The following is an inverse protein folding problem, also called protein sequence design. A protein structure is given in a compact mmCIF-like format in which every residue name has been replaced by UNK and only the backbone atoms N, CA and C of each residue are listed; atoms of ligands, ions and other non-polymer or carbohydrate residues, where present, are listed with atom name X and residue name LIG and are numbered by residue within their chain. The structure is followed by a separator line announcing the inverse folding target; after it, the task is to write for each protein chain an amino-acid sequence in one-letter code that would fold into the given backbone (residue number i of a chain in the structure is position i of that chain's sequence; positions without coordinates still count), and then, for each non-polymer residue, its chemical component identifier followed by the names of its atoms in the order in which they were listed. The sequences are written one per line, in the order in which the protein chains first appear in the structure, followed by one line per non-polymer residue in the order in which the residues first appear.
data_IF_235321084502
#
_entry.id   IF_235321084502
#
_cell.length_a   1.000
_cell.length_b   1.000
_cell.length_c   1.000
_cell.angle_alpha   90.00
_cell.angle_beta   90.00
_cell.angle_gamma   90.00
#
_symmetry.space_group_name_H-M   'P 1'
#
loop_
_entity.id
_entity.type
_entity.pdbx_description
1 polymer ?
#
# COMPACT_ATOMS: atom_id res chain seq x y z
N UNK A 1 -19.05 -32.13 -69.45
CA UNK A 1 -18.56 -32.89 -70.80
C UNK A 1 -17.24 -33.69 -69.68
N UNK A 2 -17.45 -34.73 -69.03
CA UNK A 2 -16.80 -35.60 -68.83
C UNK A 2 -15.39 -35.53 -68.89
N UNK A 3 -14.40 -36.21 -68.06
CA UNK A 3 -14.24 -37.57 -67.78
C UNK A 3 -13.05 -38.08 -67.12
N UNK A 4 -13.39 -39.52 -66.50
CA UNK A 4 -12.77 -40.67 -65.74
C UNK A 4 -11.61 -39.97 -64.49
N UNK A 5 -11.75 -41.16 -63.34
CA UNK A 5 -11.39 -42.39 -63.17
C UNK A 5 -9.81 -42.60 -63.21
N UNK A 6 -8.94 -43.57 -61.91
CA UNK A 6 -9.24 -44.38 -60.96
C UNK A 6 -7.90 -44.49 -60.07
N UNK A 7 -8.82 -44.91 -58.65
CA UNK A 7 -8.58 -45.49 -57.43
C UNK A 7 -6.62 -46.43 -57.85
N UNK A 8 -6.34 -46.51 -57.03
CA UNK A 8 -5.64 -47.42 -56.15
C UNK A 8 -5.59 -47.54 -54.54
N UNK A 9 -6.74 -49.14 -53.93
CA UNK A 9 -6.73 -49.16 -52.66
C UNK A 9 -5.64 -49.54 -51.76
N UNK A 10 -5.74 -49.25 -50.46
CA UNK A 10 -5.36 -49.85 -49.12
C UNK A 10 -4.30 -50.88 -49.04
N UNK A 11 -4.00 -51.48 -47.62
CA UNK A 11 -4.89 -51.59 -46.57
C UNK A 11 -4.21 -50.96 -45.45
N UNK A 12 -4.93 -50.17 -44.45
CA UNK A 12 -5.50 -50.09 -43.07
C UNK A 12 -4.40 -51.35 -42.23
N UNK A 13 -3.87 -50.54 -41.05
CA UNK A 13 -3.64 -50.74 -39.60
C UNK A 13 -2.75 -49.75 -39.05
N UNK A 14 -2.93 -48.97 -37.59
CA UNK A 14 -4.08 -49.33 -36.60
C UNK A 14 -4.08 -47.87 -36.10
N UNK A 15 -5.40 -47.22 -36.01
CA UNK A 15 -5.04 -46.07 -35.27
C UNK A 15 -5.60 -46.21 -33.66
N UNK A 16 -4.78 -45.79 -32.87
CA UNK A 16 -4.94 -45.66 -31.00
C UNK A 16 -5.82 -44.72 -30.86
N UNK A 17 -6.95 -45.10 -30.39
CA UNK A 17 -7.86 -44.07 -29.86
C UNK A 17 -7.16 -43.42 -28.29
N UNK A 18 -6.37 -42.45 -28.70
CA UNK A 18 -6.30 -41.74 -27.22
C UNK A 18 -7.60 -40.84 -26.28
N UNK A 19 -8.04 -41.41 -25.59
CA UNK A 19 -9.38 -41.55 -24.92
C UNK A 19 -9.18 -40.40 -24.48
N UNK A 20 -10.15 -39.01 -24.79
CA UNK A 20 -9.92 -37.50 -23.96
C UNK A 20 -11.38 -37.98 -22.76
N UNK A 21 -10.63 -38.30 -21.44
CA UNK A 21 -11.38 -38.64 -20.43
C UNK A 21 -11.91 -37.15 -20.22
N UNK A 22 -12.63 -36.51 -20.58
CA UNK A 22 -13.27 -35.57 -20.38
C UNK A 22 -14.44 -36.19 -19.21
N UNK A 23 -14.13 -35.64 -17.99
CA UNK A 23 -14.52 -36.22 -16.91
C UNK A 23 -15.30 -34.96 -16.63
N UNK A 24 -16.77 -34.62 -17.16
CA UNK A 24 -17.42 -33.85 -16.93
C UNK A 24 -17.94 -34.13 -15.68
N UNK A 25 -16.93 -33.34 -14.65
CA UNK A 25 -17.74 -33.28 -13.19
C UNK A 25 -18.98 -32.23 -12.67
N UNK A 26 -19.91 -32.73 -12.63
CA UNK A 26 -21.19 -32.01 -12.22
C UNK A 26 -20.37 -30.47 -11.73
N UNK A 27 -20.58 -29.64 -11.82
CA UNK A 27 -20.32 -27.88 -11.79
C UNK A 27 -21.05 -27.88 -10.02
N UNK A 28 -20.44 -27.40 -8.84
CA UNK A 28 -21.08 -27.68 -7.76
C UNK A 28 -21.45 -26.62 -7.39
N UNK A 29 -22.80 -25.80 -7.56
CA UNK A 29 -23.68 -24.47 -7.54
C UNK A 29 -24.16 -24.16 -5.83
N UNK A 30 -24.02 -25.60 -4.68
CA UNK A 30 -24.48 -25.06 -3.73
C UNK A 30 -23.19 -24.20 -3.00
N UNK A 31 -23.82 -23.30 -2.01
CA UNK A 31 -22.83 -22.41 -1.03
C UNK A 31 -21.39 -23.31 -0.38
N UNK A 32 -22.37 -24.08 0.69
CA UNK A 32 -21.55 -25.00 1.19
C UNK A 32 -20.46 -25.24 0.42
N UNK A 33 -20.67 -26.17 -0.48
CA UNK A 33 -19.70 -26.90 -1.37
C UNK A 33 -18.67 -25.87 -1.97
N UNK A 34 -18.76 -24.83 -2.15
CA UNK A 34 -17.91 -23.58 -3.02
C UNK A 34 -17.13 -22.83 -2.03
N UNK A 35 -17.65 -23.12 -0.90
CA UNK A 35 -16.66 -22.48 1.06
C UNK A 35 -16.04 -23.48 1.00
N UNK A 36 -16.65 -24.88 1.28
CA UNK A 36 -15.41 -26.39 1.26
C UNK A 36 -14.54 -26.21 0.29
N UNK A 37 -14.86 -26.48 -1.05
CA UNK A 37 -13.62 -26.34 -2.25
C UNK A 37 -12.96 -25.07 -2.24
N UNK A 38 -12.96 -24.07 -1.73
CA UNK A 38 -12.61 -22.79 -1.95
C UNK A 38 -11.48 -22.87 -0.36
N UNK A 39 -12.16 -23.33 0.85
CA UNK A 39 -11.30 -23.49 1.57
C UNK A 39 -10.40 -24.79 2.00
N UNK A 40 -10.14 -25.64 0.88
CA UNK A 40 -9.58 -26.37 0.09
C UNK A 40 -8.06 -25.93 -0.94
N UNK A 41 -8.61 -24.87 -1.54
CA UNK A 41 -7.33 -24.07 -2.76
C UNK A 41 -6.74 -24.38 -1.94
N UNK A 42 -5.13 -24.34 -2.43
CA UNK A 42 -3.76 -23.77 -2.04
C UNK A 42 -3.66 -22.40 -2.07
N UNK A 43 -3.34 -21.45 -1.32
CA UNK A 43 -2.68 -20.00 -1.07
C UNK A 43 -2.08 -19.89 -2.07
N UNK A 44 -2.58 -19.37 -3.54
CA UNK A 44 -1.65 -19.04 -5.11
C UNK A 44 -0.72 -18.09 -4.66
N UNK A 45 0.41 -18.59 -5.29
CA UNK A 45 1.42 -17.13 -5.20
C UNK A 45 0.99 -15.69 -6.26
N UNK A 46 1.33 -14.56 -6.19
CA UNK A 46 0.94 -13.16 -6.38
C UNK A 46 0.85 -13.46 -8.41
N UNK A 47 -0.36 -12.81 -8.56
CA UNK A 47 -0.34 -12.56 -10.08
C UNK A 47 -0.91 -14.22 -10.78
N UNK A 48 -1.38 -14.93 -10.10
CA UNK A 48 -2.03 -16.13 -10.68
C UNK A 48 -3.38 -15.84 -10.46
N UNK A 49 -3.63 -16.73 -11.71
CA UNK A 49 -5.43 -16.62 -11.44
C UNK A 49 -5.51 -18.21 -11.17
N UNK A 50 -6.31 -18.28 -9.87
CA UNK A 50 -7.06 -19.50 -9.14
C UNK A 50 -8.16 -19.94 -10.03
N UNK A 51 -8.50 -21.35 -10.49
CA UNK A 51 -9.44 -21.56 -10.90
C UNK A 51 -10.35 -22.93 -9.34
N UNK A 52 -11.37 -22.66 -8.62
CA UNK A 52 -11.67 -23.56 -7.27
C UNK A 52 -12.30 -24.16 -7.89
N UNK A 53 -11.62 -25.77 -7.36
CA UNK A 53 -11.64 -27.04 -8.46
C UNK A 53 -13.27 -27.45 -7.83
N UNK A 54 -14.18 -27.93 -9.54
CA UNK A 54 -15.11 -28.77 -8.97
C UNK A 54 -16.39 -27.45 -9.27
N UNK A 55 -16.18 -25.91 -9.52
CA UNK A 55 -17.28 -24.53 -9.34
C UNK A 55 -16.69 -24.06 -10.49
N UNK A 56 -17.55 -23.00 -10.74
CA UNK A 56 -17.42 -21.87 -11.59
C UNK A 56 -16.73 -20.80 -11.25
N UNK A 57 -16.22 -20.84 -9.86
CA UNK A 57 -15.76 -19.73 -9.54
C UNK A 57 -14.15 -19.37 -9.56
N UNK A 58 -13.69 -18.82 -10.65
CA UNK A 58 -11.98 -18.33 -10.86
C UNK A 58 -11.82 -16.38 -10.53
N UNK A 59 -10.60 -16.10 -9.68
CA UNK A 59 -10.54 -15.33 -9.30
C UNK A 59 -8.53 -15.07 -9.51
N UNK A 60 -8.13 -13.76 -9.91
CA UNK A 60 -6.58 -13.54 -9.43
C UNK A 60 -6.27 -13.20 -8.24
N UNK A 61 -5.23 -13.33 -7.79
CA UNK A 61 -4.66 -13.24 -6.46
C UNK A 61 -3.66 -11.91 -6.72
N UNK A 62 -4.06 -10.67 -6.65
CA UNK A 62 -3.16 -9.58 -6.94
C UNK A 62 -2.35 -9.36 -5.89
N UNK A 63 -1.51 -8.58 -5.95
CA UNK A 63 -0.29 -8.35 -4.81
C UNK A 63 -0.95 -7.69 -3.83
N UNK A 64 -0.13 -7.84 -2.55
CA UNK A 64 -0.50 -7.30 -1.31
C UNK A 64 -0.97 -5.69 -0.98
N UNK A 65 -2.02 -4.94 -1.12
CA UNK A 65 -2.67 -3.83 -0.94
C UNK A 65 -3.11 -3.82 -2.32
N UNK A 66 -3.25 -4.17 -3.12
CA UNK A 66 -3.67 -3.95 -4.75
C UNK A 66 -4.94 -4.26 -5.02
N UNK A 67 -5.32 -4.84 -4.47
CA UNK A 67 -6.98 -5.45 -4.31
C UNK A 67 -7.85 -4.55 -3.34
N UNK A 68 -7.21 -4.24 -2.38
CA UNK A 68 -7.78 -3.64 -1.53
C UNK A 68 -7.73 -1.92 -1.71
N UNK A 69 -6.65 -1.40 -2.21
CA UNK A 69 -6.89 -0.58 -2.38
C UNK A 69 -7.60 -0.06 -3.96
N UNK A 70 -7.74 -1.13 -4.96
CA UNK A 70 -8.94 -1.30 -6.19
C UNK A 70 -10.56 -1.12 -5.31
N UNK A 71 -10.49 -1.91 -4.38
CA UNK A 71 -11.71 -1.81 -3.40
C UNK A 71 -12.24 -0.16 -2.75
N UNK A 72 -11.06 0.25 -2.17
CA UNK A 72 -11.22 1.08 -1.08
C UNK A 72 -11.32 2.75 -1.76
N UNK A 73 -10.89 2.81 -2.96
CA UNK A 73 -10.18 4.43 -3.84
C UNK A 73 -11.91 4.11 -4.10
N UNK A 74 -12.42 3.83 -4.99
CA UNK A 74 -13.46 4.05 -5.36
C UNK A 74 -14.61 4.68 -4.55
N UNK A 75 -14.26 4.03 -3.57
CA UNK A 75 -15.71 4.26 -2.14
C UNK A 75 -15.61 5.79 -2.15
N UNK A 76 -13.81 5.96 -1.14
CA UNK A 76 -13.50 7.20 -0.65
C UNK A 76 -12.81 8.39 -1.68
N UNK A 77 -13.01 7.75 -2.74
CA UNK A 77 -13.07 9.08 -3.88
C UNK A 77 -14.16 9.96 -4.60
N UNK A 78 -14.91 9.03 -3.79
CA UNK A 78 -16.46 10.54 -3.39
C UNK A 78 -16.23 11.61 -2.22
N UNK A 79 -15.64 11.13 -1.13
CA UNK A 79 -15.38 12.17 -0.49
C UNK A 79 -14.28 12.69 -0.31
N UNK A 80 -13.22 12.53 -1.14
CA UNK A 80 -11.31 12.85 -0.77
C UNK A 80 -11.74 14.31 -1.63
N UNK A 81 -11.24 15.45 -1.10
CA UNK A 81 -10.80 16.68 -1.60
C UNK A 81 -9.29 16.18 -1.64
N UNK A 82 -8.12 16.71 -2.40
CA UNK A 82 -6.95 17.26 -2.31
C UNK A 82 -6.50 17.78 -0.77
N UNK A 83 -7.11 18.74 0.20
CA UNK A 83 -6.46 18.85 1.20
C UNK A 83 -6.67 17.98 1.45
N UNK A 84 -7.89 17.62 1.86
CA UNK A 84 -8.34 16.41 3.03
C UNK A 84 -7.51 15.15 2.80
N UNK A 85 -7.36 14.57 1.59
CA UNK A 85 -6.13 13.88 1.57
C UNK A 85 -5.04 14.16 1.79
N UNK A 86 -4.62 15.43 1.94
CA UNK A 86 -3.16 15.84 2.29
C UNK A 86 -2.75 16.29 3.57
N UNK A 87 -4.06 16.64 4.57
CA UNK A 87 -4.57 16.27 6.15
C UNK A 87 -3.91 15.19 6.45
N UNK A 88 -5.04 14.12 6.11
CA UNK A 88 -5.04 13.13 6.10
C UNK A 88 -3.43 11.72 6.13
N UNK A 89 -2.96 12.07 5.48
CA UNK A 89 -1.60 11.46 4.98
C UNK A 89 -0.74 12.38 5.96
N UNK A 90 -0.76 13.41 5.83
CA UNK A 90 0.27 13.92 7.26
C UNK A 90 -0.05 14.07 8.77
N UNK A 91 -1.33 13.71 9.05
CA UNK A 91 -1.36 12.97 10.07
C UNK A 91 -1.20 11.44 10.29
N UNK A 92 -1.18 10.91 9.08
CA UNK A 92 -0.65 9.57 9.33
C UNK A 92 0.92 9.30 9.81
N UNK A 93 1.75 10.13 8.68
CA UNK A 93 3.09 10.88 8.97
C UNK A 93 3.77 10.98 10.24
N UNK A 94 2.83 11.78 10.28
CA UNK A 94 3.33 12.27 12.51
C UNK A 94 2.53 10.87 13.27
N UNK A 95 1.90 10.38 12.88
CA UNK A 95 1.39 9.37 13.63
C UNK A 95 0.27 9.80 14.73
N UNK A 96 -0.62 10.89 14.35
CA UNK A 96 -1.24 11.46 15.25
C UNK A 96 -2.50 10.02 15.31
N UNK A 97 -3.30 10.78 16.07
CA UNK A 97 -4.28 9.94 16.60
C UNK A 97 -5.47 10.45 15.50
N UNK A 98 -6.35 9.35 14.64
CA UNK A 98 -7.51 9.94 13.93
C UNK A 98 -8.87 9.11 13.89
N UNK A 99 -9.40 9.89 13.69
CA UNK A 99 -11.03 9.16 14.02
C UNK A 99 -11.46 9.82 12.73
N UNK A 100 -12.08 8.28 11.88
CA UNK A 100 -13.38 8.68 10.49
C UNK A 100 -14.38 8.70 11.72
N UNK A 101 -15.56 9.94 10.89
CA UNK A 101 -17.10 9.98 11.43
C UNK A 101 -17.59 9.80 9.82
N UNK A 102 -18.46 8.84 10.13
CA UNK A 102 -19.26 8.67 8.47
C UNK A 102 -20.50 7.50 9.14
N UNK A 103 -21.56 8.17 8.53
CA UNK A 103 -22.77 6.97 9.32
C UNK A 103 -22.66 5.74 8.58
N UNK A 104 -21.86 5.66 7.28
CA UNK A 104 -21.35 4.65 6.66
C UNK A 104 -20.40 3.93 6.91
N UNK A 105 -20.35 2.54 7.11
CA UNK A 105 -19.01 1.67 7.73
C UNK A 105 -18.36 1.00 6.00
N UNK A 106 -18.97 1.06 5.41
CA UNK A 106 -18.11 0.74 4.30
C UNK A 106 -17.40 2.18 3.76
N UNK A 107 -17.73 3.09 4.01
CA UNK A 107 -16.91 4.40 4.02
C UNK A 107 -15.54 4.58 4.95
N UNK A 108 -15.91 4.53 5.97
CA UNK A 108 -15.37 3.78 7.19
C UNK A 108 -13.65 3.34 6.81
N UNK A 109 -14.35 2.15 6.42
CA UNK A 109 -13.85 0.85 5.96
C UNK A 109 -12.88 1.46 5.00
N UNK A 110 -13.52 2.04 4.01
CA UNK A 110 -12.34 2.21 2.51
C UNK A 110 -11.71 3.35 3.53
N UNK A 111 -11.37 4.43 4.26
CA UNK A 111 -10.85 5.11 4.74
C UNK A 111 -9.62 4.78 5.95
N UNK A 112 -9.84 3.59 6.46
CA UNK A 112 -9.05 2.95 7.40
C UNK A 112 -8.65 1.74 6.68
N UNK A 113 -8.66 1.88 5.57
CA UNK A 113 -7.98 0.18 4.24
C UNK A 113 -6.77 1.36 3.84
N UNK A 114 -7.60 2.31 3.00
CA UNK A 114 -6.61 3.52 2.20
C UNK A 114 -5.62 4.24 2.70
N UNK A 115 -5.47 4.59 3.50
CA UNK A 115 -4.03 5.69 3.97
C UNK A 115 -3.05 4.50 4.54
N UNK A 116 -3.09 3.28 5.14
CA UNK A 116 -2.21 2.90 5.12
C UNK A 116 -1.78 2.12 4.13
N UNK A 117 -2.23 1.72 3.09
CA UNK A 117 -2.18 1.58 2.08
C UNK A 117 -1.18 2.99 1.02
N UNK A 118 -1.82 4.15 0.92
CA UNK A 118 -0.99 4.74 -0.21
C UNK A 118 0.01 5.71 0.76
N UNK A 119 0.45 5.33 1.93
CA UNK A 119 1.61 5.82 2.42
C UNK A 119 2.94 4.55 2.14
N UNK A 120 2.57 3.37 1.26
CA UNK A 120 3.39 2.50 1.29
C UNK A 120 5.45 3.29 0.36
N UNK A 121 6.15 3.02 0.73
CA UNK A 121 6.60 1.57 1.09
C UNK A 121 6.81 1.85 2.54
N UNK A 122 6.73 3.00 3.23
CA UNK A 122 6.33 3.31 4.57
C UNK A 122 5.38 2.37 5.45
N UNK A 123 5.51 1.37 6.87
CA UNK A 123 4.65 0.40 7.03
C UNK A 123 3.67 1.35 8.39
N UNK A 124 2.57 1.95 8.35
CA UNK A 124 1.48 2.20 9.47
C UNK A 124 1.77 1.53 10.34
N UNK A 125 2.09 2.40 11.74
CA UNK A 125 2.44 1.40 12.85
C UNK A 125 1.15 1.81 14.17
N UNK A 126 0.65 2.61 13.35
CA UNK A 126 -0.55 2.62 14.23
C UNK A 126 -2.01 1.90 14.47
N UNK A 127 -2.41 1.70 15.47
CA UNK A 127 -3.75 0.70 15.58
C UNK A 127 -4.78 0.81 14.48
N UNK A 128 -4.88 0.24 13.52
CA UNK A 128 -6.11 0.40 12.54
C UNK A 128 -7.31 -0.63 13.30
N UNK A 129 -8.12 0.74 13.40
CA UNK A 129 -9.74 -0.09 13.57
C UNK A 129 -10.84 0.37 12.62
N UNK A 130 -10.89 0.32 11.33
CA UNK A 130 -12.04 0.92 10.30
C UNK A 130 -12.84 0.80 11.05
N UNK A 131 -13.91 0.24 11.78
CA UNK A 131 -14.76 0.27 12.38
C UNK A 131 -14.52 0.10 14.12
N UNK A 132 -14.75 1.36 14.97
CA UNK A 132 -14.57 1.00 16.54
C UNK A 132 -16.12 0.67 16.85
N UNK A 133 -16.44 -0.52 17.32
CA UNK A 133 -17.86 -0.80 18.49
C UNK A 133 -17.90 0.07 19.65
N UNK A 134 -18.69 0.57 19.90
CA UNK A 134 -19.81 1.31 20.50
C UNK A 134 -18.89 0.88 22.44
N UNK A 135 -18.90 -0.18 22.57
CA UNK A 135 -18.38 -0.91 23.91
C UNK A 135 -16.72 -0.86 24.05
N UNK A 136 -16.21 -0.23 23.09
CA UNK A 136 -14.72 -0.03 23.00
C UNK A 136 -14.42 1.25 23.16
N UNK A 137 -15.41 2.28 22.83
CA UNK A 137 -15.00 3.48 23.11
C UNK A 137 -14.22 4.05 24.25
N UNK A 138 -13.85 3.49 25.05
CA UNK A 138 -12.79 3.74 26.15
C UNK A 138 -11.10 3.25 25.37
N UNK A 139 -11.20 2.83 24.30
CA UNK A 139 -9.92 2.65 23.49
C UNK A 139 -9.29 4.02 22.99
N UNK A 140 -10.36 5.02 23.06
CA UNK A 140 -10.16 6.04 22.40
C UNK A 140 -8.71 7.36 23.44
N UNK A 141 -8.56 6.48 24.84
CA UNK A 141 -8.21 7.69 26.02
C UNK A 141 -6.29 6.94 26.00
N UNK A 142 -6.15 5.21 25.18
CA UNK A 142 -4.85 4.87 24.85
C UNK A 142 -4.01 5.67 24.31
N UNK A 143 -2.43 5.98 24.85
CA UNK A 143 -1.75 7.09 24.30
C UNK A 143 -0.86 6.51 22.96
N UNK A 144 -1.25 5.62 22.41
CA UNK A 144 -0.91 5.27 21.38
C UNK A 144 -1.11 5.69 19.91
N UNK A 145 -0.70 5.82 18.91
CA UNK A 145 -1.12 6.17 17.49
C UNK A 145 -2.21 5.23 17.50
N UNK A 146 -2.93 5.82 16.49
CA UNK A 146 -4.37 5.09 16.23
C UNK A 146 -4.71 5.75 15.22
N UNK A 147 -5.51 5.06 13.94
CA UNK A 147 -6.63 4.94 13.04
C UNK A 147 -8.09 4.32 13.15
N UNK A 148 -9.17 5.23 13.92
CA UNK A 148 -10.25 4.59 14.16
C UNK A 148 -11.46 4.77 13.39
N UNK A 149 -12.29 4.23 12.94
CA UNK A 149 -13.85 4.71 12.20
C UNK A 149 -14.82 4.09 13.03
N UNK A 150 -15.81 5.29 12.86
CA UNK A 150 -16.81 5.49 14.08
C UNK A 150 -18.12 5.83 13.29
N UNK A 151 -18.90 5.44 13.45
CA UNK A 151 -20.55 6.07 13.06
C UNK A 151 -21.25 7.25 14.24
N UNK A 152 -20.69 6.81 15.05
CA UNK A 152 -21.26 7.61 16.09
C UNK A 152 -20.36 8.17 17.50
N UNK A 153 -19.71 9.31 17.54
CA UNK A 153 -19.20 9.74 18.60
C UNK A 153 -18.98 9.09 19.60
N UNK A 154 -18.24 9.25 20.87
CA UNK A 154 -18.46 8.96 22.25
C UNK A 154 -19.16 9.63 23.07
N UNK A 155 -19.56 9.47 24.04
CA UNK A 155 -20.49 10.18 24.93
C UNK A 155 -19.41 11.43 25.28
N UNK A 156 -20.13 12.40 25.96
CA UNK A 156 -19.17 13.85 25.81
C UNK A 156 -17.95 13.38 26.89
N UNK A 157 -18.22 12.71 28.05
CA UNK A 157 -16.92 12.43 29.09
C UNK A 157 -15.93 12.10 28.48
N UNK A 158 -15.70 10.83 27.56
CA UNK A 158 -14.78 10.75 27.00
C UNK A 158 -14.33 11.54 25.91
N UNK A 159 -15.22 11.97 24.98
CA UNK A 159 -15.31 13.16 24.36
C UNK A 159 -14.34 14.68 24.45
N UNK A 160 -14.88 14.90 25.56
CA UNK A 160 -13.83 15.86 26.27
C UNK A 160 -12.35 15.52 26.49
N UNK A 161 -12.17 14.15 26.95
CA UNK A 161 -11.11 13.80 27.12
C UNK A 161 -9.93 14.07 25.89
N UNK A 162 -10.43 13.81 24.72
CA UNK A 162 -9.74 14.05 23.54
C UNK A 162 -9.18 14.43 22.72
N UNK A 163 -8.46 15.70 23.45
CA UNK A 163 -7.05 16.70 23.01
C UNK A 163 -6.51 16.45 22.38
N UNK A 164 -5.60 15.11 22.19
CA UNK A 164 -4.80 14.85 21.23
C UNK A 164 -5.47 14.16 19.86
N UNK A 165 -6.63 14.37 19.50
CA UNK A 165 -6.76 13.53 18.23
C UNK A 165 -8.04 14.63 16.64
N UNK A 166 -7.39 14.14 15.78
CA UNK A 166 -7.79 14.60 14.37
C UNK A 166 -9.19 13.99 14.44
N UNK A 167 -9.92 14.74 14.20
CA UNK A 167 -11.48 14.07 13.74
C UNK A 167 -11.40 14.79 12.56
N UNK A 168 -12.08 13.61 11.43
CA UNK A 168 -12.75 14.08 9.99
C UNK A 168 -13.79 13.46 9.72
N UNK A 169 -14.82 14.12 9.87
CA UNK A 169 -15.88 14.41 9.30
C UNK A 169 -15.91 14.05 7.67
N UNK A 170 -16.18 12.76 7.17
CA UNK A 170 -16.24 12.39 6.20
C UNK A 170 -17.09 12.52 5.08
N UNK A 171 -18.18 12.54 5.83
CA UNK A 171 -19.80 12.95 5.17
C UNK A 171 -19.56 14.32 4.58
N UNK A 172 -19.60 15.35 5.46
CA UNK A 172 -19.18 16.46 5.62
C UNK A 172 -17.77 17.23 4.91
N UNK A 173 -16.91 16.37 4.63
CA UNK A 173 -16.00 16.75 4.03
C UNK A 173 -14.79 17.86 5.19
N UNK A 174 -15.43 17.54 6.28
CA UNK A 174 -14.61 18.60 7.42
C UNK A 174 -13.41 17.75 8.71
N UNK A 175 -12.76 18.82 8.78
CA UNK A 175 -11.60 17.94 10.07
C UNK A 175 -11.96 18.82 10.92
N UNK A 176 -11.62 18.45 12.33
CA UNK A 176 -12.02 19.36 13.58
C UNK A 176 -10.81 18.48 14.17
N UNK A 177 -10.68 19.43 15.54
CA UNK A 177 -9.38 18.41 16.59
C UNK A 177 -8.31 19.40 16.70
N UNK A 178 -7.42 18.81 17.45
CA UNK A 178 -6.17 19.28 17.98
C UNK A 178 -5.06 17.85 17.80
N UNK A 179 -3.79 17.97 17.35
CA UNK A 179 -2.86 19.09 17.60
C UNK A 179 -2.69 20.03 16.05
N UNK A 180 -2.58 21.01 15.94
CA UNK A 180 -2.19 21.55 14.90
C UNK A 180 -0.82 20.68 14.41
N UNK A 181 -0.88 20.44 12.99
CA UNK A 181 0.37 19.42 12.51
C UNK A 181 1.14 20.61 11.36
N UNK A 182 2.61 20.04 11.41
CA UNK A 182 3.35 21.19 10.74
C UNK A 182 3.21 20.38 9.22
N UNK A 183 3.26 21.01 8.46
CA UNK A 183 3.21 20.53 7.09
C UNK A 183 3.87 19.85 6.54
N UNK A 184 3.53 18.84 5.57
CA UNK A 184 4.03 17.99 4.64
C UNK A 184 5.47 19.09 3.99
N UNK A 185 6.62 18.57 3.81
CA UNK A 185 7.65 19.40 3.06
C UNK A 185 7.07 19.47 1.48
N UNK A 186 7.47 20.52 0.76
CA UNK A 186 7.44 20.78 -0.38
C UNK A 186 5.52 20.86 -0.80
N UNK A 187 4.78 20.74 0.09
CA UNK A 187 3.12 20.41 0.11
C UNK A 187 2.40 21.03 -1.35
N UNK A 188 2.70 22.47 -1.25
CA UNK A 188 2.08 23.12 -2.63
C UNK A 188 2.56 22.26 -3.72
N UNK A 189 3.84 21.69 -4.41
CA UNK A 189 3.99 20.98 -5.36
C UNK A 189 3.29 19.61 -5.65
N UNK A 190 3.31 19.11 -4.44
CA UNK A 190 2.47 17.29 -4.14
C UNK A 190 1.30 18.30 -4.16
N UNK A 191 0.33 18.81 -3.72
CA UNK A 191 -1.25 19.11 -3.62
C UNK A 191 -1.11 19.67 -5.71
N UNK A 192 -0.23 20.15 -6.43
CA UNK A 192 -0.44 20.51 -7.62
C UNK A 192 -0.51 19.19 -8.84
N UNK A 193 0.60 18.31 -8.37
CA UNK A 193 0.00 17.10 -8.42
C UNK A 193 -1.00 15.84 -8.71
N UNK A 194 -0.99 16.39 -7.24
CA UNK A 194 -2.25 15.59 -6.50
C UNK A 194 -3.42 15.71 -7.60
N UNK A 195 -3.94 17.24 -7.81
CA UNK A 195 -5.49 17.83 -7.61
C UNK A 195 -6.20 16.92 -9.25
N UNK A 196 -5.08 16.86 -10.50
CA UNK A 196 -5.57 16.13 -11.80
C UNK A 196 -6.34 15.11 -11.07
N UNK A 197 -5.57 14.18 -10.34
CA UNK A 197 -5.36 12.47 -10.01
C UNK A 197 -6.69 12.41 -9.38
N UNK A 198 -7.31 13.53 -7.78
CA UNK A 198 -8.37 12.90 -7.16
C UNK A 198 -9.02 13.26 -8.56
N UNK A 199 -9.21 14.62 -9.08
CA UNK A 199 -10.45 14.65 -10.35
C UNK A 199 -10.46 13.71 -11.10
N UNK A 200 -9.69 13.06 -11.75
CA UNK A 200 -9.84 11.69 -12.86
C UNK A 200 -10.44 10.85 -12.08
N UNK A 201 -10.10 10.16 -10.90
CA UNK A 201 -10.62 9.57 -9.79
C UNK A 201 -11.96 9.29 -9.77
N UNK A 202 -12.38 11.05 -9.42
CA UNK A 202 -13.78 11.39 -9.11
C UNK A 202 -14.56 11.28 -10.19
N UNK A 203 -14.49 11.20 -11.20
CA UNK A 203 -15.24 11.75 -12.82
C UNK A 203 -14.67 10.08 -12.99
N UNK A 204 -14.07 9.17 -13.27
CA UNK A 204 -14.07 7.62 -13.28
C UNK A 204 -15.23 6.81 -12.32
N UNK A 205 -15.40 7.31 -11.17
CA UNK A 205 -16.32 6.94 -10.23
C UNK A 205 -17.73 7.06 -10.52
N UNK A 206 -18.29 8.51 -10.76
CA UNK A 206 -19.17 8.61 -11.36
C UNK A 206 -19.94 8.08 -12.73
N UNK A 207 -18.98 7.20 -13.29
CA UNK A 207 -19.10 7.00 -14.89
C UNK A 207 -19.63 5.42 -14.46
N UNK A 208 -18.56 4.70 -13.71
CA UNK A 208 -18.97 3.36 -13.24
C UNK A 208 -19.98 2.94 -12.62
N UNK A 209 -20.82 3.72 -12.44
CA UNK A 209 -22.15 2.84 -11.83
C UNK A 209 -23.09 2.45 -12.88
N UNK A 210 -23.12 2.69 -14.26
CA UNK A 210 -23.41 2.93 -15.17
C UNK A 210 -22.85 1.78 -16.10
N UNK A 211 -21.59 1.10 -15.74
CA UNK A 211 -21.34 -0.30 -16.53
C UNK A 211 -20.44 -0.94 -16.05
N UNK A 212 -21.23 -2.18 -16.19
CA UNK A 212 -20.60 -3.70 -15.10
C UNK A 212 -19.10 -4.40 -14.97
N UNK A 213 -18.97 -3.85 -16.55
CA UNK A 213 -17.68 -4.93 -16.65
C UNK A 213 -16.56 -3.90 -17.42
N UNK A 214 -16.06 -2.71 -17.31
CA UNK A 214 -15.19 -2.03 -17.92
C UNK A 214 -14.30 -0.79 -17.29
N UNK A 215 -14.61 -0.83 -15.45
CA UNK A 215 -13.97 -0.01 -14.61
C UNK A 215 -12.38 -0.68 -14.04
N UNK A 216 -12.12 -1.84 -14.40
CA UNK A 216 -11.33 -2.19 -13.39
C UNK A 216 -9.92 -2.09 -13.77
N UNK A 217 -10.12 -1.71 -15.12
CA UNK A 217 -8.23 -0.93 -15.26
C UNK A 217 -8.04 0.39 -15.29
N UNK A 218 -8.96 0.88 -16.10
CA UNK A 218 -8.72 3.10 -15.79
C UNK A 218 -8.43 3.29 -14.15
N UNK A 219 -9.39 2.21 -12.91
CA UNK A 219 -9.10 2.67 -11.51
C UNK A 219 -7.78 2.08 -11.39
N UNK A 220 -7.55 1.10 -11.89
CA UNK A 220 -6.17 0.21 -11.68
C UNK A 220 -4.93 1.10 -12.04
N UNK A 221 -5.42 2.20 -13.27
CA UNK A 221 -3.98 2.78 -14.12
C UNK A 221 -3.93 4.08 -12.74
N UNK A 222 -5.15 4.61 -12.44
CA UNK A 222 -5.38 6.12 -11.80
C UNK A 222 -4.54 5.82 -10.00
N UNK A 223 -4.76 4.45 -9.70
CA UNK A 223 -4.49 3.81 -8.38
C UNK A 223 -2.71 3.78 -8.83
N UNK A 224 -2.33 3.08 -9.36
CA UNK A 224 -0.77 3.54 -10.04
C UNK A 224 -0.20 4.64 -10.43
N UNK A 225 -0.50 5.80 -10.51
CA UNK A 225 -0.40 6.69 -10.74
C UNK A 225 -0.71 7.54 -9.54
N UNK A 226 -1.34 7.49 -8.31
CA UNK A 226 -1.52 7.63 -6.78
C UNK A 226 0.22 7.08 -6.19
N UNK A 227 0.60 6.10 -6.22
CA UNK A 227 1.66 5.63 -5.76
C UNK A 227 2.75 5.68 -6.33
N UNK A 228 2.75 6.24 -7.70
CA UNK A 228 3.95 6.47 -7.95
C UNK A 228 4.12 8.04 -8.18
N UNK A 229 3.43 8.77 -7.20
CA UNK A 229 3.84 10.12 -7.38
C UNK A 229 4.02 10.11 -5.49
N UNK A 230 3.40 9.59 -4.91
CA UNK A 230 3.78 9.18 -3.21
C UNK A 230 4.95 8.74 -3.08
N UNK A 231 5.54 7.72 -3.90
CA UNK A 231 6.69 7.31 -4.24
C UNK A 231 8.03 7.92 -4.54
N UNK A 232 7.86 8.59 -5.96
CA UNK A 232 8.40 9.87 -6.12
C UNK A 232 8.62 11.10 -4.93
N UNK A 233 7.26 11.26 -4.53
CA UNK A 233 7.59 12.49 -3.44
C UNK A 233 8.50 12.06 -2.26
N UNK A 234 7.79 11.23 -1.81
CA UNK A 234 8.72 10.07 -0.60
C UNK A 234 10.28 10.33 -1.08
N UNK A 235 10.87 9.45 -2.00
CA UNK A 235 11.85 9.77 -2.53
C UNK A 235 12.93 11.13 -2.99
N UNK A 236 12.02 12.01 -3.13
CA UNK A 236 12.63 13.33 -3.11
C UNK A 236 12.43 13.68 -1.72
N UNK A 237 11.99 13.89 -0.89
CA UNK A 237 12.03 14.53 0.43
C UNK A 237 13.08 14.03 1.43
N UNK A 238 12.93 12.63 1.07
CA UNK A 238 14.24 11.67 1.82
C UNK A 238 15.03 11.04 0.87
N UNK A 239 15.37 11.66 -0.23
CA UNK A 239 16.64 11.43 -1.11
C UNK A 239 18.18 10.31 -0.63
N UNK A 240 18.08 9.12 -1.06
CA UNK A 240 19.28 8.14 -0.21
C UNK A 240 20.14 9.09 0.13
N UNK A 241 20.58 10.05 -0.83
CA UNK A 241 21.88 10.67 -0.42
C UNK A 241 21.96 12.13 0.39
N UNK A 242 20.26 12.12 0.81
CA UNK A 242 20.66 13.02 2.10
C UNK A 242 20.83 12.40 3.13
N UNK A 243 19.94 11.28 3.67
CA UNK A 243 20.39 10.39 5.01
C UNK A 243 21.56 9.58 5.30
N UNK A 244 22.00 9.57 3.75
CA UNK A 244 23.52 8.97 3.86
C UNK A 244 24.89 9.72 4.19
N UNK A 245 24.38 10.87 3.93
CA UNK A 245 25.84 12.08 3.68
C UNK A 245 25.33 12.50 5.29
N UNK A 246 24.65 12.17 6.31
CA UNK A 246 24.30 12.05 7.50
C UNK A 246 24.54 10.96 8.92
N UNK A 247 25.15 9.84 8.11
CA UNK A 247 25.52 8.60 8.75
C UNK A 247 27.20 9.11 8.60
N UNK A 248 27.26 8.31 10.34
CA UNK A 248 28.89 7.92 10.63
C UNK A 248 28.82 6.58 10.54
N UNK A 249 29.71 5.77 9.99
CA UNK A 249 30.27 4.65 10.36
C UNK A 249 31.81 4.22 10.33
N UNK A 250 32.65 3.37 11.11
CA UNK A 250 33.56 2.97 11.25
C UNK A 250 33.76 2.00 10.13
N UNK A 251 34.85 3.16 9.40
CA UNK A 251 35.34 1.78 8.05
C UNK A 251 36.69 0.62 8.24
N UNK A 252 37.23 0.72 9.54
CA UNK A 252 38.15 -0.34 9.56
C UNK A 252 37.47 -1.77 10.21
N UNK A 253 36.45 -1.48 10.47
CA UNK A 253 35.63 -2.65 11.13
C UNK A 253 34.29 -3.23 9.61
N UNK A 254 34.83 -4.69 9.32
CA UNK A 254 34.16 -5.32 8.77
C UNK A 254 32.50 -5.22 9.02
N UNK A 255 32.53 -5.12 10.67
CA UNK A 255 31.15 -5.35 11.18
C UNK A 255 30.26 -4.07 11.65
N UNK A 256 30.85 -3.18 10.90
CA UNK A 256 30.68 -1.70 11.37
C UNK A 256 29.70 -1.55 11.19
N UNK A 257 28.43 -0.94 11.81
CA UNK A 257 26.80 -0.27 11.67
C UNK A 257 26.98 0.86 11.40
N UNK A 258 26.16 1.81 10.72
CA UNK A 258 26.23 2.86 10.36
C UNK A 258 25.31 3.90 11.27
N UNK A 259 25.46 4.93 12.01
CA UNK A 259 24.64 5.80 12.86
C UNK A 259 23.94 6.41 12.40
N UNK A 260 23.12 7.00 12.24
CA UNK A 260 22.50 8.48 11.71
C UNK A 260 22.50 9.45 12.51
N UNK A 261 22.93 10.05 12.35
CA UNK A 261 22.71 11.38 12.55
C UNK A 261 21.88 12.82 13.06
N UNK A 262 20.63 12.57 13.69
CA UNK A 262 19.43 13.56 13.35
C UNK A 262 19.40 14.99 13.13
N UNK A 263 20.79 15.31 14.36
CA UNK A 263 20.92 17.05 14.07
C UNK A 263 21.58 17.70 13.08
N UNK A 264 22.45 17.04 12.18
CA UNK A 264 22.92 17.16 11.19
C UNK A 264 22.06 17.09 9.82
N UNK A 265 21.01 15.94 9.93
CA UNK A 265 20.07 15.79 8.80
C UNK A 265 19.29 17.12 8.84
N UNK A 266 18.54 17.54 10.26
CA UNK A 266 17.80 18.71 11.25
C UNK A 266 18.28 20.12 10.24
N UNK A 267 19.73 20.70 10.83
CA UNK A 267 20.35 21.60 10.50
C UNK A 267 20.26 21.47 8.49
N UNK A 268 20.62 20.46 7.91
CA UNK A 268 20.52 20.59 6.47
C UNK A 268 19.12 20.96 6.12
N UNK A 269 18.06 20.38 6.49
CA UNK A 269 16.60 20.89 6.00
C UNK A 269 16.60 22.39 5.98
N UNK A 270 15.40 22.61 5.00
CA UNK A 270 15.03 24.20 5.19
C UNK A 270 14.18 24.34 6.49
N UNK A 271 14.61 26.02 6.31
CA UNK A 271 13.89 25.89 8.28
C UNK A 271 12.63 26.38 8.41
N UNK A 272 11.84 26.12 7.45
CA UNK A 272 10.37 26.05 7.33
C UNK A 272 9.65 25.00 7.43
N UNK A 273 10.44 23.76 7.16
CA UNK A 273 10.06 21.89 6.80
C UNK A 273 10.70 21.34 7.94
N UNK A 274 12.04 22.41 8.73
CA UNK A 274 12.62 21.45 10.05
C UNK A 274 10.93 20.80 10.86
N UNK A 275 10.25 22.02 11.60
CA UNK A 275 9.04 21.38 12.11
C UNK A 275 8.76 19.85 11.87
N UNK A 276 8.27 19.72 10.94
CA UNK A 276 7.93 18.76 10.39
C UNK A 276 9.21 17.15 10.38
N UNK A 277 10.24 17.42 10.29
CA UNK A 277 11.05 16.77 10.14
C UNK A 277 11.47 16.37 11.61
N UNK A 278 11.49 17.08 12.54
CA UNK A 278 11.72 16.92 14.00
C UNK A 278 10.50 16.14 14.59
N UNK A 279 9.24 16.30 14.25
CA UNK A 279 8.23 15.48 14.73
C UNK A 279 8.24 14.05 13.84
N UNK A 280 8.60 13.83 12.38
CA UNK A 280 8.40 12.84 11.76
C UNK A 280 9.42 12.04 12.39
N UNK A 281 10.67 12.32 12.31
CA UNK A 281 11.67 11.19 12.75
C UNK A 281 11.88 10.99 14.61
N UNK A 282 10.59 11.31 15.26
CA UNK A 282 10.38 10.80 16.43
C UNK A 282 9.06 9.54 15.99
N UNK A 283 8.94 9.49 15.02
CA UNK A 283 7.59 8.45 14.67
C UNK A 283 8.00 7.03 14.40
N UNK A 284 7.17 5.83 14.47
CA UNK A 284 7.56 4.60 14.36
C UNK A 284 8.27 4.57 12.95
N UNK A 285 7.10 4.81 12.28
CA UNK A 285 7.16 5.21 10.72
C UNK A 285 8.77 5.54 10.56
N UNK A 286 9.20 6.36 10.84
CA UNK A 286 10.50 6.79 10.64
C UNK A 286 12.27 5.90 10.79
N UNK A 287 11.11 5.27 12.49
CA UNK A 287 12.31 4.34 13.10
C UNK A 287 12.38 2.86 12.09
N UNK A 288 11.52 2.27 11.79
CA UNK A 288 11.37 1.37 10.95
C UNK A 288 11.99 1.29 9.40
N UNK A 289 11.83 2.65 8.70
CA UNK A 289 11.94 3.59 7.74
C UNK A 289 13.87 3.30 7.62
N UNK A 290 14.40 4.05 8.74
CA UNK A 290 15.61 4.49 8.80
C UNK A 290 16.17 2.75 9.49
N UNK A 291 15.98 2.39 10.16
CA UNK A 291 16.40 0.63 10.47
C UNK A 291 16.67 -0.24 9.03
N UNK A 292 15.36 0.07 8.11
CA UNK A 292 15.61 -0.61 6.51
C UNK A 292 16.46 -0.39 6.00
N UNK A 293 17.15 0.94 5.72
CA UNK A 293 17.86 1.76 5.44
C UNK A 293 19.43 1.67 5.90
N UNK A 294 19.59 1.44 6.97
CA UNK A 294 20.86 1.67 7.78
C UNK A 294 21.41 0.04 7.25
N UNK A 295 20.34 -0.78 7.75
CA UNK A 295 20.31 -2.34 7.74
C UNK A 295 20.75 -2.47 5.92
N UNK A 296 20.28 -1.91 5.09
CA UNK A 296 20.88 -1.91 3.41
C UNK A 296 22.26 -1.28 3.01
N UNK A 297 22.32 -0.23 3.55
CA UNK A 297 23.70 0.51 3.81
C UNK A 297 24.47 -0.53 3.89
N UNK A 298 24.13 -1.09 5.57
CA UNK A 298 25.50 -1.84 5.84
C UNK A 298 25.35 -3.37 5.11
N UNK A 299 24.83 -3.79 4.50
CA UNK A 299 24.99 -4.64 3.26
C UNK A 299 25.98 -4.18 2.61
N UNK A 300 25.53 -3.25 2.10
CA UNK A 300 26.30 -2.99 0.40
C UNK A 300 27.54 -2.48 0.77
N UNK A 301 28.04 -1.72 1.91
CA UNK A 301 29.06 -1.57 2.73
C UNK A 301 30.04 -2.48 2.70
N UNK A 302 29.96 -3.56 3.51
CA UNK A 302 30.30 -5.55 3.63
C UNK A 302 30.72 -6.11 2.61
N UNK A 303 29.87 -5.78 1.11
CA UNK A 303 30.04 -6.53 0.33
C UNK A 303 31.05 -5.64 -0.78
N UNK A 304 31.61 -4.34 -0.79
CA UNK A 304 32.37 -3.91 -1.23
C UNK A 304 34.08 -3.71 -0.64
N UNK A 305 33.70 -4.03 1.09
CA UNK A 305 34.89 -4.60 1.55
C UNK A 305 35.63 -5.80 1.38
N UNK A 306 34.42 -6.56 0.97
CA UNK A 306 34.79 -8.18 0.85
C UNK A 306 35.52 -8.50 -1.11
N UNK A 307 35.10 -7.59 -1.72
CA UNK A 307 35.36 -7.05 -2.83
C UNK A 307 36.63 -6.97 -3.07
N UNK A 308 37.20 -5.23 -2.56
CA UNK A 308 38.65 -4.89 -2.17
C UNK A 308 39.34 -6.07 -1.70
N UNK A 309 39.08 -6.55 -0.77
CA UNK A 309 40.16 -7.34 0.12
C UNK A 309 40.74 -8.25 -1.20
N UNK A 310 39.75 -8.89 -1.87
CA UNK A 310 40.10 -10.06 -2.82
C UNK A 310 41.01 -9.48 -3.86
N UNK A 311 40.51 -8.28 -4.48
CA UNK A 311 41.51 -7.46 -5.63
C UNK A 311 42.80 -7.99 -4.63
N UNK A 312 43.15 -6.92 -3.73
CA UNK A 312 44.09 -6.57 -3.11
C UNK A 312 45.13 -7.97 -3.23
N UNK A 313 44.67 -9.57 -2.73
CA UNK A 313 45.10 -10.32 -2.51
C UNK A 313 45.69 -11.52 -3.81
N UNK A 314 45.40 -10.28 -4.73
CA UNK A 314 45.63 -10.96 -6.62
C UNK A 314 46.61 -10.50 -7.08
N UNK A 315 47.55 -9.47 -6.58
CA UNK A 315 48.73 -8.98 -6.69
C UNK A 315 50.14 -9.72 -6.57
N UNK A 316 50.81 -10.91 -7.10
CA UNK A 316 52.20 -11.18 -6.98
C UNK A 316 53.11 -9.67 -6.58
N UNK A 317 53.42 -9.61 -5.61
CA UNK A 317 54.57 -8.52 -5.78
C UNK A 317 56.14 -9.25 -5.79
N UNK A 318 56.10 -9.04 -7.77
CA UNK A 318 57.00 -9.15 -8.25
C UNK A 318 58.66 -8.26 -8.08
N UNK A 319 59.16 -9.04 -6.87
CA UNK A 319 60.65 -8.83 -6.48
C UNK A 319 61.53 -9.39 -7.60
#
# INVERSE_FOLDING_TARGET
TTTTTTTTTTPTTTATPTTKKQGEGTVITKPIHLLENYSLTPIPKFGRNVNVPRTSLSYRRLPTGEEELRWAFPIASKFLTTDLLLKMVNAVFLEKKIVFISSSPRVLSAFGILLPLLIRPYECQAVVLPLLPKFLHGTFLVPVPYIFGVTELPDSEILEEMTDVIFFDIDHGESSGSPETPLLPQISGLKKKLRPLVGTLRKQCSKSEETKRGGSSEIASTIRAFRTLFLGYFREILSNDSIMRHCIRNVTESSAVSVFLKESFIVSCQAKERPFFEQWMGTQIFSNYLDMTLLTLDVFASKHTHRKSKSDAGVPKQG
#
